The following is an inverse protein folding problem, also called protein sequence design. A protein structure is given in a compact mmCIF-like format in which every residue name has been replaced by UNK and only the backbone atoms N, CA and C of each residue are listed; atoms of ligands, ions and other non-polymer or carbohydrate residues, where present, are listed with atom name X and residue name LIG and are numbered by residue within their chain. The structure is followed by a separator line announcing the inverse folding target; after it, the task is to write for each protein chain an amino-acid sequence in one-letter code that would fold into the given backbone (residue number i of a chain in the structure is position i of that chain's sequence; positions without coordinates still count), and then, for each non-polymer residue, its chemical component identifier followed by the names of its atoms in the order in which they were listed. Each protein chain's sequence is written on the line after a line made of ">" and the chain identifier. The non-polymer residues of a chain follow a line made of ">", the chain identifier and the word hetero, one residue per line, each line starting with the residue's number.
data_IF_066095513449
#
_entry.id   IF_066095513449
#
_cell.length_a   1.000
_cell.length_b   1.000
_cell.length_c   1.000
_cell.angle_alpha   90.00
_cell.angle_beta   90.00
_cell.angle_gamma   90.00
#
_symmetry.space_group_name_H-M   'P 1'
#
loop_
_entity.id
_entity.type
_entity.pdbx_description
1 polymer ?
#
# COMPACT_ATOMS: atom_id res chain seq x y z
N UNK A 1 18.24 36.71 -10.70
CA UNK A 1 18.13 35.57 -9.81
C UNK A 1 17.86 34.42 -10.31
N UNK A 2 19.02 33.55 -10.72
CA UNK A 2 19.03 32.38 -10.98
C UNK A 2 18.56 31.48 -9.80
N UNK A 3 17.64 30.86 -9.25
CA UNK A 3 17.44 29.70 -8.00
C UNK A 3 18.24 29.00 -8.73
N UNK A 4 19.06 28.75 -7.63
CA UNK A 4 20.08 27.57 -7.43
C UNK A 4 19.26 26.25 -7.46
N UNK A 5 18.91 25.54 -9.12
CA UNK A 5 18.67 23.94 -8.55
C UNK A 5 19.14 23.44 -7.96
N UNK A 6 19.49 22.87 -6.86
CA UNK A 6 19.91 22.21 -5.73
C UNK A 6 19.85 20.94 -6.23
N UNK A 7 20.59 20.63 -6.43
CA UNK A 7 21.30 18.67 -7.49
C UNK A 7 20.44 18.28 -6.24
N UNK A 8 19.32 17.45 -6.98
CA UNK A 8 18.69 16.99 -6.10
C UNK A 8 19.50 15.24 -5.93
N UNK A 9 19.88 15.35 -4.85
CA UNK A 9 21.04 14.11 -4.19
C UNK A 9 20.23 13.33 -3.91
N UNK A 10 20.16 11.73 -3.73
CA UNK A 10 19.47 10.74 -3.28
C UNK A 10 19.90 10.95 -1.56
N UNK A 11 20.96 11.17 -1.11
CA UNK A 11 21.56 12.10 0.36
C UNK A 11 20.31 13.42 0.81
N UNK A 12 19.63 13.43 -0.17
CA UNK A 12 18.70 14.81 0.36
C UNK A 12 17.44 13.83 1.29
N UNK A 13 17.60 12.29 0.94
CA UNK A 13 16.53 11.44 1.60
C UNK A 13 16.33 11.41 2.81
N UNK A 14 17.65 11.05 3.41
CA UNK A 14 18.42 10.38 4.15
C UNK A 14 18.30 11.69 5.59
N UNK A 15 18.12 13.09 5.07
CA UNK A 15 18.13 13.92 6.24
C UNK A 15 17.12 14.08 7.29
N UNK A 16 17.45 13.90 8.43
CA UNK A 16 17.03 13.91 9.77
C UNK A 16 15.41 14.19 9.78
N UNK A 17 14.34 13.31 10.26
CA UNK A 17 12.82 13.05 9.97
C UNK A 17 12.23 12.92 8.63
N UNK A 18 12.83 13.05 7.43
CA UNK A 18 12.94 12.69 6.07
C UNK A 18 13.21 10.96 5.67
N UNK A 19 14.35 10.52 6.39
CA UNK A 19 14.57 9.28 5.99
C UNK A 19 13.32 8.03 6.43
N UNK A 20 12.83 8.42 7.79
CA UNK A 20 11.70 7.48 8.30
C UNK A 20 10.67 7.33 7.80
N UNK A 21 10.53 8.37 7.19
CA UNK A 21 8.99 8.43 6.04
C UNK A 21 8.93 8.00 5.21
N UNK A 22 10.33 8.00 4.71
CA UNK A 22 10.99 7.58 3.30
C UNK A 22 11.04 5.35 3.45
N UNK A 23 11.92 5.16 4.60
CA UNK A 23 11.72 3.77 4.88
C UNK A 23 10.34 3.12 5.09
N UNK A 24 9.57 3.61 5.76
CA UNK A 24 8.31 3.19 5.94
C UNK A 24 7.50 3.01 4.53
N UNK A 25 7.41 4.40 3.71
CA UNK A 25 6.96 4.11 2.35
C UNK A 25 7.24 3.14 1.82
N UNK A 26 8.77 3.25 1.20
CA UNK A 26 9.64 1.65 0.84
C UNK A 26 8.91 0.81 1.46
N UNK A 27 8.68 0.17 2.79
CA UNK A 27 7.89 -0.74 3.21
C UNK A 27 6.71 -1.34 2.96
N UNK A 28 6.11 -0.06 2.99
CA UNK A 28 4.11 -0.02 2.84
C UNK A 28 3.95 -0.66 0.87
N UNK A 29 4.78 -0.02 0.27
CA UNK A 29 5.27 -0.52 -1.37
C UNK A 29 5.32 -1.65 -1.57
N UNK A 30 6.40 -2.39 -0.98
CA UNK A 30 6.62 -3.18 -0.83
C UNK A 30 5.71 -4.34 -0.90
N UNK A 31 4.98 -4.20 0.92
CA UNK A 31 3.95 -5.26 0.67
C UNK A 31 2.57 -4.76 0.10
N UNK A 32 2.48 -3.58 -0.09
CA UNK A 32 1.29 -3.25 -1.21
C UNK A 32 1.21 -3.93 -2.39
N UNK A 33 2.48 -3.91 -3.29
CA UNK A 33 3.00 -4.58 -4.64
C UNK A 33 3.06 -6.09 -4.13
N UNK A 34 3.43 -6.66 -3.00
CA UNK A 34 3.33 -8.26 -3.10
C UNK A 34 2.47 -8.94 -2.43
N UNK A 35 1.30 -8.13 -2.04
CA UNK A 35 0.12 -9.01 -1.67
C UNK A 35 -0.65 -8.51 -3.23
N UNK A 36 -0.71 -7.17 -4.12
CA UNK A 36 -1.05 -7.34 -5.52
C UNK A 36 -0.75 -8.51 -6.25
N UNK A 37 0.02 -8.34 -6.63
CA UNK A 37 0.39 -9.71 -7.05
C UNK A 37 0.40 -10.67 -6.73
N UNK A 38 1.05 -10.51 -5.53
CA UNK A 38 0.42 -12.27 -4.88
C UNK A 38 -0.89 -12.94 -5.67
N UNK A 39 -1.94 -11.94 -5.18
CA UNK A 39 -3.54 -12.25 -5.00
C UNK A 39 -3.56 -12.23 -6.87
N UNK A 40 -2.91 -11.71 -7.46
CA UNK A 40 -3.67 -11.63 -9.11
C UNK A 40 -2.73 -13.04 -9.54
N UNK A 41 -2.04 -13.47 -9.19
CA UNK A 41 -1.26 -14.48 -9.53
C UNK A 41 -1.97 -15.92 -9.44
N UNK A 42 -2.95 -15.74 -7.99
CA UNK A 42 -3.82 -17.09 -7.41
C UNK A 42 -5.00 -16.96 -8.03
N UNK A 43 -5.35 -16.45 -8.86
CA UNK A 43 -6.42 -15.99 -10.03
C UNK A 43 -6.95 -17.15 -10.40
N UNK A 44 -5.95 -18.01 -11.31
CA UNK A 44 -6.26 -18.76 -11.66
C UNK A 44 -6.54 -20.44 -11.13
N UNK A 45 -6.49 -20.20 -10.05
CA UNK A 45 -6.41 -20.98 -9.14
C UNK A 45 -7.43 -20.84 -7.98
N UNK A 46 -8.11 -19.87 -8.37
CA UNK A 46 -9.76 -20.24 -7.81
C UNK A 46 -10.83 -20.95 -8.85
N UNK A 47 -11.40 -21.90 -7.93
CA UNK A 47 -11.93 -22.94 -8.17
C UNK A 47 -13.37 -22.34 -9.53
N UNK A 48 -13.69 -22.61 -10.52
CA UNK A 48 -14.59 -22.15 -11.56
C UNK A 48 -14.04 -21.89 -12.73
N UNK A 49 -14.79 -21.06 -13.75
CA UNK A 49 -14.22 -21.00 -14.91
C UNK A 49 -13.53 -19.75 -14.81
N UNK A 50 -11.79 -19.96 -15.37
CA UNK A 50 -10.76 -19.05 -15.17
C UNK A 50 -11.38 -17.49 -15.89
N UNK A 51 -11.56 -17.85 -16.93
CA UNK A 51 -11.99 -15.88 -17.83
C UNK A 51 -13.20 -15.85 -16.83
N UNK A 52 -14.37 -16.13 -16.18
CA UNK A 52 -15.15 -15.53 -15.66
C UNK A 52 -14.91 -14.63 -14.47
N UNK A 53 -13.53 -15.48 -14.04
CA UNK A 53 -12.64 -15.10 -12.59
C UNK A 53 -11.67 -13.49 -13.01
N UNK A 54 -11.14 -13.95 -14.50
CA UNK A 54 -10.44 -12.45 -14.88
C UNK A 54 -11.34 -11.51 -15.24
N UNK A 55 -12.42 -12.06 -15.48
CA UNK A 55 -13.66 -10.05 -16.12
C UNK A 55 -14.09 -9.81 -14.82
N UNK A 56 -13.87 -10.70 -13.27
CA UNK A 56 -14.66 -9.79 -12.09
C UNK A 56 -13.52 -9.67 -11.63
N UNK A 57 -12.45 -9.63 -12.18
CA UNK A 57 -11.18 -9.02 -11.38
C UNK A 57 -10.87 -8.08 -12.06
N UNK A 58 -11.32 -7.74 -13.59
CA UNK A 58 -10.81 -6.46 -14.38
C UNK A 58 -12.41 -5.27 -13.88
N UNK A 59 -13.64 -6.12 -13.60
CA UNK A 59 -14.25 -5.24 -13.21
C UNK A 59 -14.66 -4.56 -11.89
N UNK A 60 -13.69 -4.96 -10.86
CA UNK A 60 -13.65 -4.98 -9.00
C UNK A 60 -12.27 -4.05 -9.06
N UNK A 61 -11.32 -4.16 -10.02
CA UNK A 61 -10.23 -2.86 -10.04
C UNK A 61 -10.97 -1.67 -10.40
N UNK A 62 -11.39 -1.53 -11.49
CA UNK A 62 -12.77 -0.57 -12.54
C UNK A 62 -13.11 0.26 -10.63
N UNK A 63 -14.20 -0.42 -10.01
CA UNK A 63 -14.87 -0.37 -8.74
C UNK A 63 -13.57 0.08 -7.60
N UNK A 64 -12.34 -0.55 -7.51
CA UNK A 64 -11.49 0.24 -6.71
C UNK A 64 -11.26 1.38 -6.47
N UNK A 65 -10.61 1.71 -8.21
CA UNK A 65 -10.50 3.03 -7.98
C UNK A 65 -11.63 3.86 -8.26
N UNK A 66 -12.74 3.55 -8.70
CA UNK A 66 -13.73 4.77 -8.15
C UNK A 66 -13.65 4.89 -6.68
N UNK A 67 -13.31 3.92 -6.17
CA UNK A 67 -13.62 4.16 -4.23
C UNK A 67 -12.54 4.76 -3.44
N UNK A 68 -11.65 4.19 -4.32
CA UNK A 68 -10.33 5.56 -3.81
C UNK A 68 -10.33 6.46 -3.86
N UNK A 69 -10.78 6.85 -5.42
CA UNK A 69 -11.16 8.81 -5.72
C UNK A 69 -12.44 9.45 -4.41
N UNK A 70 -13.66 8.65 -4.25
CA UNK A 70 -14.12 8.96 -3.32
C UNK A 70 -13.53 9.24 -1.92
N UNK A 71 -12.53 8.01 -1.59
CA UNK A 71 -12.14 8.17 -0.13
C UNK A 71 -11.04 9.47 0.17
N UNK A 72 -10.05 9.39 -1.16
CA UNK A 72 -9.41 10.38 -1.10
C UNK A 72 -9.78 12.28 -1.15
N UNK A 73 -11.30 12.61 -1.46
CA UNK A 73 -11.50 13.36 -1.40
C UNK A 73 -12.74 13.34 -0.09
N UNK A 74 -13.12 12.78 0.66
CA UNK A 74 -13.65 12.45 1.92
C UNK A 74 -13.01 12.57 3.13
N UNK A 75 -12.16 11.51 3.61
CA UNK A 75 -12.05 10.87 4.82
C UNK A 75 -10.06 11.01 4.94
N UNK A 76 -9.77 12.26 3.88
CA UNK A 76 -7.87 12.55 4.03
C UNK A 76 -7.40 10.67 3.37
N UNK A 77 -6.48 10.68 3.39
CA UNK A 77 -5.31 9.89 2.41
C UNK A 77 -4.82 8.38 3.58
N UNK A 78 -4.20 9.15 4.82
CA UNK A 78 -3.89 7.97 6.16
C UNK A 78 -5.21 7.19 6.28
N UNK A 79 -5.97 7.48 6.93
CA UNK A 79 -6.71 6.28 7.10
C UNK A 79 -7.12 5.47 6.08
N UNK A 80 -7.75 6.26 4.93
CA UNK A 80 -8.02 4.87 4.15
C UNK A 80 -6.95 4.08 3.97
N UNK A 81 -5.63 4.16 3.60
CA UNK A 81 -4.98 3.43 3.30
C UNK A 81 -4.82 1.83 4.42
N UNK A 82 -4.65 2.59 5.96
CA UNK A 82 -4.89 1.69 6.95
C UNK A 82 -6.10 0.89 7.35
N UNK A 83 -6.98 1.02 6.87
CA UNK A 83 -8.69 0.49 6.72
C UNK A 83 -7.94 0.00 5.81
N UNK A 84 -8.17 0.23 4.19
CA UNK A 84 -7.96 -1.16 3.08
C UNK A 84 -6.83 -1.36 3.32
N UNK A 85 -5.53 -1.29 3.88
CA UNK A 85 -4.69 -2.28 4.25
C UNK A 85 -4.94 -3.53 5.36
N UNK A 86 -5.62 -3.11 6.31
CA UNK A 86 -6.12 -3.99 7.48
C UNK A 86 -7.56 -4.84 7.17
N UNK A 87 -8.18 -4.65 6.41
CA UNK A 87 -9.44 -5.39 5.55
C UNK A 87 -8.93 -6.04 4.66
N UNK A 88 -8.02 -5.73 3.67
CA UNK A 88 -6.93 -6.50 3.17
C UNK A 88 -6.40 -7.82 3.92
N UNK A 89 -5.84 -7.39 4.99
CA UNK A 89 -4.99 -8.41 5.38
C UNK A 89 -6.16 -9.86 6.29
N UNK A 90 -7.23 -8.95 6.87
CA UNK A 90 -8.28 -9.83 7.72
C UNK A 90 -8.91 -10.13 6.51
N UNK A 91 -8.80 -10.22 5.26
CA UNK A 91 -9.67 -11.03 4.46
C UNK A 91 -8.39 -11.99 3.47
N UNK A 92 -7.93 -11.73 3.61
CA UNK A 92 -6.81 -13.07 3.57
C UNK A 92 -6.75 -13.79 4.78
N UNK A 93 -6.56 -13.92 5.52
CA UNK A 93 -6.81 -14.69 6.77
C UNK A 93 -7.91 -15.17 7.40
N UNK A 94 -9.19 -14.75 6.84
CA UNK A 94 -10.39 -15.10 7.09
C UNK A 94 -10.69 -16.21 5.73
N UNK A 95 -10.13 -16.31 4.94
CA UNK A 95 -9.97 -17.32 4.15
C UNK A 95 -10.33 -18.53 4.21
N UNK A 96 -8.80 -18.78 5.35
CA UNK A 96 -8.56 -20.21 6.04
C UNK A 96 -9.71 -20.60 6.51
N UNK A 97 -10.84 -20.19 7.49
CA UNK A 97 -11.63 -21.11 8.35
C UNK A 97 -12.86 -21.33 7.31
N UNK A 98 -12.92 -20.75 6.14
CA UNK A 98 -14.32 -20.90 5.25
C UNK A 98 -14.12 -22.42 4.35
N UNK A 99 -15.10 -23.44 5.42
CA UNK A 99 -15.34 -24.49 4.50
C UNK A 99 -15.39 -24.42 2.90
N UNK A 100 -15.01 -25.35 2.04
CA UNK A 100 -15.07 -25.29 0.45
C UNK A 100 -15.85 -25.42 0.37
N UNK A 101 -17.56 -25.94 0.80
CA UNK A 101 -18.75 -25.01 0.19
C UNK A 101 -19.49 -24.59 0.95
N UNK A 102 -19.82 -23.63 0.37
CA UNK A 102 -19.96 -23.19 -0.88
C UNK A 102 -18.52 -22.09 -1.70
N UNK A 103 -18.09 -22.40 -2.46
CA UNK A 103 -17.66 -21.78 -2.96
C UNK A 103 -17.35 -20.52 -3.21
N UNK A 104 -18.57 -19.63 -3.78
CA UNK A 104 -18.48 -18.31 -4.02
C UNK A 104 -18.47 -17.62 -2.69
N UNK A 105 -18.29 -18.32 -1.71
CA UNK A 105 -17.89 -18.00 -0.46
C UNK A 105 -16.51 -16.90 0.23
N UNK A 106 -15.58 -17.86 -0.53
CA UNK A 106 -14.44 -17.73 -0.79
C UNK A 106 -13.88 -17.25 -1.97
N UNK A 107 -14.52 -17.12 -2.82
CA UNK A 107 -14.49 -16.22 -4.18
C UNK A 107 -14.79 -14.60 -3.52
N UNK A 108 -15.82 -14.48 -3.40
CA UNK A 108 -16.39 -12.95 -2.40
C UNK A 108 -15.41 -12.80 -1.76
N UNK A 109 -15.08 -13.21 -0.58
CA UNK A 109 -13.26 -12.69 0.23
C UNK A 109 -12.39 -12.61 -0.47
N UNK A 110 -11.88 -13.65 -1.27
CA UNK A 110 -10.69 -12.82 -2.29
C UNK A 110 -10.70 -12.02 -3.48
N UNK A 111 -12.16 -11.68 -3.79
CA UNK A 111 -12.51 -10.38 -4.72
C UNK A 111 -12.18 -9.02 -3.57
N UNK A 112 -12.88 -9.32 -2.21
CA UNK A 112 -12.83 -7.80 -1.02
C UNK A 112 -11.10 -7.53 -1.10
N UNK A 113 -10.79 -8.84 -0.74
CA UNK A 113 -9.11 -8.52 -0.35
C UNK A 113 -8.52 -8.18 -1.79
N UNK A 114 -8.80 -8.44 -3.15
CA UNK A 114 -8.35 -7.46 -4.28
C UNK A 114 -8.83 -6.19 -4.28
N UNK A 115 -9.86 -6.16 -4.07
CA UNK A 115 -10.44 -4.71 -4.16
C UNK A 115 -9.99 -3.74 -2.71
N UNK A 116 -9.54 -3.96 -2.16
CA UNK A 116 -9.45 -3.64 -0.95
C UNK A 116 -7.94 -2.74 -1.23
N UNK A 117 -6.64 -4.36 -1.84
CA UNK A 117 -5.51 -3.77 -2.10
C UNK A 117 -5.15 -2.85 -3.29
N UNK A 118 -6.07 -2.61 -4.03
CA UNK A 118 -6.19 -2.26 -5.05
C UNK A 118 -6.15 -0.68 -4.81
N UNK A 119 -7.14 -0.38 -3.98
CA UNK A 119 -7.76 0.70 -3.32
C UNK A 119 -6.72 1.09 -2.73
N UNK A 120 -6.04 0.48 -1.77
CA UNK A 120 -4.82 0.85 -1.16
C UNK A 120 -3.61 1.37 -1.74
N UNK A 121 -3.12 0.72 -2.99
CA UNK A 121 -2.73 1.24 -4.62
C UNK A 121 -2.68 2.20 -5.28
N UNK A 122 -3.83 2.82 -5.39
CA UNK A 122 -3.99 3.97 -5.44
C UNK A 122 -3.91 5.12 -4.74
N UNK A 123 -4.52 5.10 -3.88
CA UNK A 123 -3.96 5.80 -2.40
C UNK A 123 -2.68 6.41 -2.06
N UNK A 124 -1.88 5.30 -1.93
CA UNK A 124 -0.45 5.33 -1.72
C UNK A 124 0.30 6.10 -2.73
N UNK A 125 -0.28 6.05 -4.19
CA UNK A 125 0.54 6.89 -4.95
C UNK A 125 0.14 8.22 -4.50
N UNK A 126 -1.02 8.74 -4.60
CA UNK A 126 -1.15 10.00 -4.15
C UNK A 126 -0.55 10.45 -2.86
N UNK A 127 -0.06 9.66 -2.11
CA UNK A 127 0.14 9.80 -0.65
C UNK A 127 1.62 10.10 -0.40
N UNK A 128 1.98 9.47 -1.38
CA UNK A 128 3.38 9.61 -1.49
C UNK A 128 3.93 10.89 -1.99
N UNK A 129 3.08 11.33 -3.20
CA UNK A 129 3.41 12.22 -3.90
C UNK A 129 3.05 13.58 -2.90
N UNK A 130 1.80 13.50 -1.84
CA UNK A 130 2.09 14.46 -0.84
C UNK A 130 2.75 14.84 0.36
N UNK A 131 3.68 13.88 0.78
CA UNK A 131 4.75 13.16 1.40
C UNK A 131 5.98 14.12 1.02
N UNK A 132 6.28 13.79 0.21
CA UNK A 132 7.61 13.72 -0.27
C UNK A 132 7.56 15.49 -0.56
N UNK A 133 8.94 16.65 -0.52
CA UNK A 133 8.79 17.83 -1.24
C UNK A 133 8.80 17.63 -2.64
N UNK A 134 8.52 18.87 -3.38
CA UNK A 134 8.36 18.73 -4.79
C UNK A 134 9.94 18.84 -5.40
N UNK A 135 11.04 18.76 -4.42
CA UNK A 135 12.36 19.24 -4.82
C UNK A 135 12.77 17.21 -5.01
N UNK A 136 12.22 16.83 -4.37
CA UNK A 136 12.65 15.11 -4.00
C UNK A 136 11.85 14.64 -4.40
N UNK A 137 10.38 14.96 -5.06
CA UNK A 137 9.10 13.70 -4.91
C UNK A 137 9.70 12.70 -5.59
N UNK A 138 10.07 13.04 -7.15
CA UNK A 138 10.47 12.01 -8.45
C UNK A 138 11.91 10.65 -7.37
N UNK A 139 13.06 11.08 -6.65
CA UNK A 139 13.50 10.40 -6.43
C UNK A 139 12.79 9.57 -5.23
N UNK A 140 11.69 10.08 -4.23
CA UNK A 140 11.31 9.38 -3.61
C UNK A 140 10.22 8.64 -3.79
N UNK A 141 9.36 8.82 -4.71
CA UNK A 141 8.19 8.02 -5.63
C UNK A 141 9.75 7.07 -6.25
N UNK A 142 10.80 7.23 -7.11
CA UNK A 142 11.49 5.87 -7.54
C UNK A 142 11.75 5.24 -6.81
N UNK A 143 12.17 5.44 -5.38
CA UNK A 143 12.99 4.33 -4.27
C UNK A 143 11.72 3.27 -3.95
N UNK A 144 10.31 4.78 -3.94
CA UNK A 144 9.51 3.83 -3.20
C UNK A 144 8.86 2.56 -4.48
N UNK A 145 8.61 3.31 -5.69
CA UNK A 145 8.70 2.22 -7.15
C UNK A 145 10.05 0.98 -7.05
N UNK A 146 10.92 1.27 -6.36
CA UNK A 146 11.40 -0.06 -6.53
C UNK A 146 11.60 -1.00 -5.32
N UNK A 147 10.93 -0.45 -4.25
CA UNK A 147 10.63 -1.59 -3.50
C UNK A 147 9.16 -2.10 -3.68
N UNK A 148 8.10 -1.25 -4.47
CA UNK A 148 7.21 -2.24 -5.03
C UNK A 148 8.09 -3.08 -5.87
N UNK A 149 8.76 -3.01 -7.00
CA UNK A 149 9.49 -4.17 -7.88
C UNK A 149 9.85 -4.67 -6.90
N UNK A 150 10.64 -4.95 -5.77
CA UNK A 150 10.90 -6.06 -5.47
C UNK A 150 9.79 -6.90 -4.45
N UNK A 151 9.01 -6.16 -3.93
CA UNK A 151 7.50 -6.77 -3.72
C UNK A 151 7.14 -7.58 -4.69
N UNK A 152 6.85 -7.43 -5.73
CA UNK A 152 6.50 -8.34 -7.34
C UNK A 152 7.66 -9.33 -7.24
N UNK A 153 8.42 -8.96 -7.82
CA UNK A 153 9.32 -10.20 -7.58
C UNK A 153 9.38 -11.07 -6.97
N UNK A 154 8.83 -11.14 -5.38
CA UNK A 154 9.13 -11.97 -4.39
C UNK A 154 7.20 -12.70 -4.66
N UNK A 155 6.70 -12.34 -4.53
CA UNK A 155 5.51 -12.28 -4.94
C UNK A 155 4.87 -14.31 -5.54
N UNK A 156 5.67 -14.62 -6.45
CA UNK A 156 5.38 -15.46 -7.03
C UNK A 156 5.96 -16.45 -6.51
N UNK A 157 7.11 -16.47 -5.40
CA UNK A 157 7.43 -17.32 -4.94
C UNK A 157 6.81 -17.73 -3.42
N UNK A 158 6.32 -16.85 -2.78
CA UNK A 158 5.49 -17.20 -1.46
C UNK A 158 4.19 -17.82 -1.98
N UNK A 159 3.78 -17.93 -3.25
CA UNK A 159 2.79 -19.00 -4.24
C UNK A 159 3.12 -20.02 -3.96
N UNK A 160 4.37 -20.14 -4.33
CA UNK A 160 5.15 -22.01 -4.63
C UNK A 160 5.24 -22.13 -3.28
N UNK A 161 5.53 -21.49 -2.24
CA UNK A 161 5.75 -21.78 -1.15
C UNK A 161 4.83 -22.37 -0.36
N UNK A 162 3.62 -21.98 -0.75
CA UNK A 162 2.36 -22.59 -0.08
C UNK A 162 1.45 -23.51 -1.25
N UNK A 163 2.47 -23.93 -2.01
CA UNK A 163 1.94 -25.21 -2.99
C UNK A 163 2.72 -26.03 -1.95
N UNK A 164 4.19 -25.99 -1.50
CA UNK A 164 5.00 -26.94 -1.13
C UNK A 164 5.46 -27.36 0.34
N UNK A 165 4.69 -26.52 1.13
CA UNK A 165 4.34 -26.57 2.71
C UNK A 165 2.76 -26.51 2.58
N UNK A 166 1.79 -26.01 2.75
CA UNK A 166 0.41 -25.38 3.16
C UNK A 166 0.18 -24.33 2.64
N UNK A 167 -1.16 -24.58 1.84
CA UNK A 167 -1.51 -23.12 1.53
C UNK A 167 -2.11 -22.20 2.30
N UNK A 168 -2.26 -22.26 3.57
CA UNK A 168 -2.30 -21.30 4.44
C UNK A 168 -0.98 -20.14 5.10
N UNK A 169 -0.11 -20.91 4.83
CA UNK A 169 1.62 -20.09 5.04
C UNK A 169 1.07 -18.75 4.19
N UNK A 170 1.01 -18.40 2.57
CA UNK A 170 0.76 -17.78 2.30
C UNK A 170 -0.09 -16.50 2.88
N UNK A 171 -1.10 -16.88 3.35
CA UNK A 171 -2.25 -16.13 3.93
C UNK A 171 -1.77 -15.62 4.69
N UNK A 172 -1.13 -16.11 5.65
CA UNK A 172 -0.90 -15.51 7.18
C UNK A 172 0.26 -14.10 6.75
N UNK A 173 1.33 -14.91 5.71
CA UNK A 173 2.66 -13.95 5.41
C UNK A 173 1.72 -12.54 5.16
N UNK A 174 0.61 -12.81 3.92
CA UNK A 174 0.04 -11.91 3.70
C UNK A 174 -0.43 -10.63 4.54
N UNK A 175 -1.50 -11.40 5.92
CA UNK A 175 -2.24 -10.92 6.85
C UNK A 175 -1.09 -10.63 7.69
N UNK A 176 0.07 -10.37 8.30
CA UNK A 176 1.01 -10.19 9.26
C UNK A 176 1.73 -9.08 8.44
N UNK A 177 2.18 -9.07 7.60
CA UNK A 177 2.63 -7.78 6.70
C UNK A 177 1.86 -7.11 6.16
N UNK A 178 0.51 -7.02 6.37
CA UNK A 178 -0.59 -6.17 5.66
C UNK A 178 -0.83 -5.49 7.41
N UNK A 179 -1.00 -6.25 8.03
CA UNK A 179 -1.43 -6.00 9.65
C UNK A 179 0.46 -4.42 10.06
N UNK A 180 1.58 -5.11 9.91
CA UNK A 180 2.74 -3.97 9.94
C UNK A 180 2.74 -3.23 9.18
N UNK A 181 2.41 -3.22 8.16
CA UNK A 181 2.36 -2.09 7.23
C UNK A 181 1.22 -0.79 7.43
N UNK A 182 0.16 -1.15 7.67
CA UNK A 182 -0.97 -0.60 8.51
C UNK A 182 -1.04 0.04 9.63
N UNK A 183 -0.07 -0.43 10.48
CA UNK A 183 0.58 0.19 11.51
C UNK A 183 1.56 0.95 11.60
N UNK A 184 2.41 1.07 10.49
CA UNK A 184 3.72 1.60 10.34
C UNK A 184 2.96 2.93 9.59
N UNK A 185 1.44 2.85 8.85
CA UNK A 185 1.03 4.10 7.87
C UNK A 185 0.72 4.93 9.26
N UNK A 186 0.45 4.60 10.23
CA UNK A 186 -0.13 5.16 11.33
C UNK A 186 1.05 6.15 11.87
N UNK A 187 2.29 5.85 12.26
CA UNK A 187 3.44 6.38 12.81
C UNK A 187 3.41 8.05 10.93
N UNK A 188 3.32 7.92 9.99
CA UNK A 188 3.19 8.61 8.99
C UNK A 188 2.17 10.26 9.44
N UNK A 189 2.91 11.48 8.93
CA UNK A 189 1.67 12.53 9.22
C UNK A 189 0.60 12.85 8.72
N UNK A 190 -0.23 13.13 8.33
CA UNK A 190 -1.57 12.87 8.02
C UNK A 190 -1.50 14.25 6.84
N UNK A 191 -1.92 14.12 5.34
CA UNK A 191 -1.50 14.85 4.12
C UNK A 191 -3.13 15.79 3.80
N UNK A 192 -4.39 15.66 4.42
CA UNK A 192 -4.79 16.61 4.42
C UNK A 192 -5.22 18.04 5.32
N UNK A 193 -5.64 18.81 4.00
CA UNK A 193 -5.73 20.35 4.48
C UNK A 193 -3.77 20.83 4.74
N UNK A 194 -3.35 20.68 4.55
CA UNK A 194 -1.26 20.60 4.74
C UNK A 194 -1.11 21.20 3.37
N UNK A 195 -0.11 22.36 3.02
CA UNK A 195 0.53 22.81 1.53
C UNK A 195 1.54 21.74 1.61
N UNK A 196 1.72 21.14 0.30
CA UNK A 196 2.29 20.08 -0.23
C UNK A 196 3.73 20.74 -0.08
N UNK A 197 4.63 20.16 0.85
CA UNK A 197 6.15 21.01 1.33
C UNK A 197 6.84 21.56 0.55
N UNK A 198 7.52 22.91 -0.27
CA UNK A 198 8.29 22.78 -0.97
C UNK A 198 9.26 23.14 -1.28
N UNK A 199 9.96 22.66 0.30
CA UNK A 199 11.04 22.57 1.03
C UNK A 199 11.53 21.30 1.37
N UNK A 200 13.05 20.78 2.07
CA UNK A 200 13.01 19.87 2.91
C UNK A 200 13.08 20.19 4.06
N UNK A 201 13.06 21.16 4.52
CA UNK A 201 12.66 22.22 5.89
C UNK A 201 11.38 21.84 5.99
N UNK A 202 10.75 22.33 5.16
CA UNK A 202 9.01 22.59 5.49
C UNK A 202 9.17 21.21 6.18
N UNK A 203 9.24 20.55 4.92
CA UNK A 203 8.93 18.81 5.61
C UNK A 203 9.19 18.07 6.75
N UNK A 204 10.17 18.65 7.46
CA UNK A 204 10.36 18.41 8.64
C UNK A 204 9.70 18.97 9.61
N UNK A 205 9.71 20.19 9.74
CA UNK A 205 8.62 21.60 10.09
C UNK A 205 7.45 20.89 10.78
N UNK A 206 6.35 20.22 9.47
CA UNK A 206 5.40 19.48 9.79
C UNK A 206 5.37 18.65 10.65
N UNK A 207 6.17 17.94 11.07
CA UNK A 207 6.53 16.77 11.56
C UNK A 207 6.86 17.15 13.73
N UNK A 208 7.30 18.40 13.18
CA UNK A 208 8.08 18.88 14.77
C UNK A 208 6.79 19.90 15.47
N UNK A 209 6.19 20.94 14.77
CA UNK A 209 4.28 21.11 15.23
C UNK A 209 3.57 20.33 15.75
N UNK A 210 3.58 19.06 15.00
CA UNK A 210 2.74 17.62 15.64
C UNK A 210 3.18 17.04 17.02
N UNK A 211 4.75 16.89 17.35
CA UNK A 211 5.04 16.49 18.59
C UNK A 211 4.55 17.22 19.70
N UNK A 212 4.50 18.51 19.51
CA UNK A 212 4.73 19.61 20.45
C UNK A 212 2.56 19.58 21.11
N UNK A 213 1.84 19.37 19.68
CA UNK A 213 0.66 19.32 19.55
C UNK A 213 -0.29 18.00 20.33
N UNK A 214 0.63 16.51 20.44
CA UNK A 214 0.50 15.65 20.88
C UNK A 214 1.00 15.89 22.58
N UNK A 215 1.92 16.18 22.83
CA UNK A 215 2.24 16.56 24.22
C UNK A 215 1.87 17.51 25.06
N UNK A 216 0.41 18.17 24.20
CA UNK A 216 0.11 19.36 25.30
C UNK A 216 -1.85 19.21 25.26
#
# INVERSE_FOLDING_TARGET
>A
KCEKQASSNILQLFKPGLWQKTVVLFYVWCVVAFMYYGISYNTNELAGDPFLNYILYGVVEIVAYILAFFFIQSKGRKYPVVVTLMIAGASCLLIYPIPDDPVWMRTVMHLLGKLCITCSFAIIYVFTAEIFPTVVRSIGLGSSCLGARLGSIIAPFVRELGRAIHPIVPQIIFGILAAIAGILVLLLPETKDCNVPDTVEDAVGVSRNRSSKNEA
#
